data_IF_093721985713
#
_entry.id   IF_093721985713
#
_cell.length_a   1.000
_cell.length_b   1.000
_cell.length_c   1.000
_cell.angle_alpha   90.00
_cell.angle_beta   90.00
_cell.angle_gamma   90.00
#
_symmetry.space_group_name_H-M   'P 1'
#
loop_
_entity.id
_entity.type
_entity.pdbx_description
1 polymer ?
#
# COMPACT_ATOMS: atom_id res chain seq x y z
N UNK A 1 -33.08 -22.52 -10.64
CA UNK A 1 -32.53 -22.19 -11.62
C UNK A 1 -31.90 -20.76 -11.74
N UNK A 2 -32.72 -20.00 -10.65
CA UNK A 2 -32.69 -18.97 -9.70
C UNK A 2 -30.97 -18.73 -8.65
N UNK A 3 -31.18 -19.62 -8.78
CA UNK A 3 -29.79 -19.88 -6.99
C UNK A 3 -28.29 -19.97 -7.64
N UNK A 4 -28.51 -20.53 -8.82
CA UNK A 4 -27.00 -20.49 -9.70
C UNK A 4 -26.55 -19.74 -10.67
N UNK A 5 -27.78 -18.77 -11.01
CA UNK A 5 -27.29 -17.45 -11.91
C UNK A 5 -26.74 -16.33 -10.74
N UNK A 6 -26.98 -16.34 -9.12
CA UNK A 6 -26.50 -15.56 -8.36
C UNK A 6 -24.99 -15.78 -8.10
N UNK A 7 -24.77 -17.37 -7.60
CA UNK A 7 -23.57 -17.70 -7.77
C UNK A 7 -22.52 -17.15 -8.74
N UNK A 8 -22.59 -17.62 -10.03
CA UNK A 8 -21.87 -17.37 -11.01
C UNK A 8 -21.77 -16.11 -10.86
N UNK A 9 -22.58 -14.97 -10.99
CA UNK A 9 -22.22 -13.41 -11.25
C UNK A 9 -21.21 -12.78 -9.66
N UNK A 10 -21.41 -13.73 -8.62
CA UNK A 10 -20.44 -13.42 -7.40
C UNK A 10 -19.05 -13.65 -7.53
N UNK A 11 -19.10 -14.93 -8.45
CA UNK A 11 -17.54 -15.47 -8.53
C UNK A 11 -16.91 -14.76 -10.10
N UNK A 12 -17.95 -13.75 -10.73
CA UNK A 12 -17.17 -13.03 -12.00
C UNK A 12 -17.20 -12.17 -11.51
N UNK A 13 -17.74 -11.02 -10.57
CA UNK A 13 -17.52 -9.97 -9.82
C UNK A 13 -16.05 -10.00 -8.98
N UNK A 14 -16.22 -11.25 -8.01
CA UNK A 14 -14.60 -11.94 -7.31
C UNK A 14 -13.32 -12.22 -8.09
N UNK A 15 -13.93 -12.64 -9.81
CA UNK A 15 -12.61 -12.19 -10.98
C UNK A 15 -12.17 -11.50 -11.13
N UNK A 16 -13.21 -10.60 -11.47
CA UNK A 16 -12.90 -9.30 -11.96
C UNK A 16 -11.91 -7.80 -11.28
N UNK A 17 -12.25 -8.51 -9.44
CA UNK A 17 -11.67 -7.42 -8.52
C UNK A 17 -10.23 -8.28 -8.92
N UNK A 18 -10.05 -9.40 -8.95
CA UNK A 18 -8.56 -10.29 -9.09
C UNK A 18 -8.02 -9.54 -10.65
N UNK A 19 -8.23 -9.15 -11.60
CA UNK A 19 -8.19 -8.65 -12.85
C UNK A 19 -7.34 -7.34 -12.81
N UNK A 20 -8.31 -6.77 -11.86
CA UNK A 20 -7.57 -5.12 -12.06
C UNK A 20 -6.23 -4.63 -11.48
N UNK A 21 -5.72 -5.27 -10.89
CA UNK A 21 -4.43 -5.27 -9.87
C UNK A 21 -3.68 -6.01 -9.95
N UNK A 22 -2.89 -6.53 -11.54
CA UNK A 22 -2.06 -7.44 -12.25
C UNK A 22 -1.25 -6.73 -12.13
N UNK A 23 -0.09 -6.04 -10.68
CA UNK A 23 1.09 -5.41 -11.14
C UNK A 23 2.44 -6.49 -11.18
N UNK A 24 3.47 -6.56 -11.57
CA UNK A 24 4.68 -7.40 -11.43
C UNK A 24 5.34 -8.02 -10.21
N UNK A 25 5.02 -6.68 -9.22
CA UNK A 25 5.94 -6.49 -7.96
C UNK A 25 5.29 -7.79 -7.25
N UNK A 26 6.20 -8.39 -6.59
CA UNK A 26 5.90 -9.82 -5.50
C UNK A 26 6.13 -8.80 -4.47
N UNK A 27 5.39 -8.33 -3.45
CA UNK A 27 5.41 -7.81 -2.10
C UNK A 27 6.05 -8.83 -1.55
N UNK A 28 5.45 -10.47 -1.34
CA UNK A 28 5.86 -11.08 0.00
C UNK A 28 7.42 -11.17 -0.01
N UNK A 29 7.77 -11.49 -1.49
CA UNK A 29 9.31 -11.68 -1.46
C UNK A 29 10.18 -10.71 -1.39
N UNK A 30 9.99 -9.54 -1.31
CA UNK A 30 10.22 -8.20 -1.18
C UNK A 30 10.55 -7.94 0.55
N UNK A 31 8.69 -7.94 0.91
CA UNK A 31 9.42 -8.03 2.20
C UNK A 31 10.16 -9.63 3.29
N UNK A 32 9.97 -10.34 3.15
CA UNK A 32 11.32 -11.52 3.02
C UNK A 32 12.91 -11.25 2.86
N UNK A 33 13.08 -10.50 1.73
CA UNK A 33 14.21 -10.07 1.88
C UNK A 33 14.55 -8.69 2.60
N UNK A 34 14.05 -7.97 2.68
CA UNK A 34 13.98 -7.05 3.93
C UNK A 34 14.09 -7.34 4.89
N UNK A 35 13.16 -8.59 5.77
CA UNK A 35 13.57 -9.44 6.84
C UNK A 35 14.62 -10.22 6.89
N UNK A 36 15.49 -10.60 5.71
CA UNK A 36 16.76 -10.78 5.82
C UNK A 36 17.86 -10.14 6.15
N UNK A 37 17.48 -8.40 5.71
CA UNK A 37 18.39 -7.36 5.75
C UNK A 37 18.12 -7.08 7.12
N UNK A 38 17.34 -7.03 8.01
CA UNK A 38 17.15 -7.30 9.80
C UNK A 38 16.13 -6.09 9.76
N UNK A 39 15.11 -5.97 8.82
CA UNK A 39 14.15 -5.70 9.27
C UNK A 39 13.68 -5.89 9.81
N UNK A 40 11.89 -5.74 10.23
CA UNK A 40 11.30 -6.49 11.80
C UNK A 40 10.08 -5.47 11.87
N UNK A 41 8.73 -6.51 11.97
CA UNK A 41 7.77 -6.15 12.05
C UNK A 41 7.44 -5.30 12.52
N UNK A 42 6.75 -4.04 11.73
CA UNK A 42 6.04 -2.81 12.72
C UNK A 42 4.36 -2.95 12.75
N UNK A 43 3.46 -1.84 12.28
CA UNK A 43 2.10 -2.10 12.35
C UNK A 43 1.79 -2.25 10.98
N UNK A 44 1.76 -3.59 11.31
CA UNK A 44 0.75 -4.55 10.11
C UNK A 44 -0.62 -4.78 10.23
N UNK A 45 -1.26 -4.70 9.03
CA UNK A 45 -2.71 -5.06 9.22
C UNK A 45 -3.75 -5.45 8.03
N UNK A 46 -4.02 -6.96 8.97
CA UNK A 46 -3.98 -8.03 7.36
C UNK A 46 -5.53 -8.70 7.65
N UNK A 47 -5.99 -8.57 9.08
CA UNK A 47 -7.43 -9.00 8.92
C UNK A 47 -8.36 -7.68 8.89
N UNK A 48 -9.75 -8.32 8.53
CA UNK A 48 -11.18 -7.25 7.64
C UNK A 48 -11.13 -6.15 9.02
N UNK A 49 -10.73 -6.39 10.16
CA UNK A 49 -11.11 -5.29 11.02
C UNK A 49 -10.03 -4.40 11.32
N UNK A 50 -8.94 -5.06 10.84
CA UNK A 50 -7.63 -4.04 11.14
C UNK A 50 -7.46 -3.18 10.01
N UNK A 51 -7.77 -3.66 8.68
CA UNK A 51 -8.01 -3.19 7.06
C UNK A 51 -9.04 -2.04 7.85
N UNK A 52 -10.27 -2.20 7.90
CA UNK A 52 -11.15 -1.13 8.32
C UNK A 52 -10.44 0.12 8.79
N UNK A 53 -10.01 -0.06 10.04
CA UNK A 53 -9.26 0.75 10.96
C UNK A 53 -8.35 1.53 9.81
N UNK A 54 -7.09 1.03 9.47
CA UNK A 54 -6.38 1.01 8.17
C UNK A 54 -7.07 2.02 7.23
N UNK A 55 -7.98 1.87 6.81
CA UNK A 55 -8.61 2.64 5.79
C UNK A 55 -9.24 3.60 6.15
N UNK A 56 -9.81 3.93 7.46
CA UNK A 56 -10.04 5.11 8.24
C UNK A 56 -9.48 6.22 8.41
N UNK A 57 -8.13 5.74 8.98
CA UNK A 57 -7.39 6.26 9.45
C UNK A 57 -6.90 7.09 8.35
N UNK A 58 -5.90 6.28 7.20
CA UNK A 58 -5.86 6.79 5.88
C UNK A 58 -6.66 7.63 5.13
N UNK A 59 -8.19 7.65 5.28
CA UNK A 59 -8.81 8.57 4.57
C UNK A 59 -8.71 10.07 5.42
N UNK A 60 -9.01 10.07 6.59
CA UNK A 60 -8.28 10.85 7.79
C UNK A 60 -7.07 11.78 7.44
N UNK A 61 -6.33 11.06 6.94
CA UNK A 61 -4.82 11.27 6.51
C UNK A 61 -5.19 12.52 4.80
N UNK A 62 -5.98 11.27 4.12
CA UNK A 62 -6.25 12.29 2.66
C UNK A 62 -6.74 13.70 3.01
N UNK A 63 -7.89 13.53 3.88
CA UNK A 63 -8.35 14.75 4.17
C UNK A 63 -7.70 15.93 4.60
N UNK A 64 -7.07 15.56 5.51
CA UNK A 64 -6.28 16.63 6.03
C UNK A 64 -4.75 16.97 5.26
N UNK A 65 -4.29 16.12 4.00
CA UNK A 65 -3.72 16.23 2.79
C UNK A 65 -3.92 17.53 1.98
N UNK A 66 -5.65 17.59 1.95
CA UNK A 66 -6.60 18.12 1.13
C UNK A 66 -7.29 17.14 -0.42
N UNK A 67 -6.99 16.02 -0.29
CA UNK A 67 -7.32 15.21 -1.44
C UNK A 67 -8.70 14.80 -0.73
N UNK A 68 -9.41 14.61 -1.80
CA UNK A 68 -11.13 15.07 -1.99
C UNK A 68 -11.43 13.50 -2.55
N UNK A 69 -10.62 12.87 -2.23
CA UNK A 69 -10.84 10.80 -2.60
C UNK A 69 -10.82 10.03 -1.16
N UNK A 70 -11.44 9.14 -1.39
CA UNK A 70 -11.10 7.98 -0.17
C UNK A 70 -10.67 6.46 -0.85
N UNK A 71 -10.21 5.66 -0.11
CA UNK A 71 -9.50 4.71 -0.38
C UNK A 71 -9.83 3.40 0.45
N UNK A 72 -9.68 2.36 -0.11
CA UNK A 72 -10.06 1.31 0.55
C UNK A 72 -9.03 0.36 1.28
N UNK A 73 -8.28 -0.09 2.29
CA UNK A 73 -7.09 -0.60 2.08
C UNK A 73 -7.11 -2.59 2.24
N UNK A 74 -6.98 -3.10 1.55
CA UNK A 74 -6.85 -4.23 1.51
C UNK A 74 -6.02 -5.31 2.74
N UNK A 75 -5.01 -4.57 2.73
CA UNK A 75 -3.43 -5.29 2.91
C UNK A 75 -2.61 -4.02 3.23
N UNK A 76 -2.43 -4.06 4.68
CA UNK A 76 -0.70 -3.22 5.02
C UNK A 76 0.16 -3.59 5.56
N UNK A 77 1.54 -3.28 5.36
CA UNK A 77 2.57 -4.21 5.91
C UNK A 77 3.85 -2.98 5.95
N UNK A 78 4.06 -2.65 7.46
CA UNK A 78 5.47 -2.14 7.66
C UNK A 78 6.36 -2.68 8.44
N UNK A 79 7.46 -2.63 7.79
CA UNK A 79 8.96 -3.19 8.45
C UNK A 79 9.44 -1.95 9.06
N UNK A 80 10.22 -2.34 10.00
CA UNK A 80 11.10 -1.13 10.54
C UNK A 80 12.51 -1.76 11.01
N UNK A 81 13.38 -0.51 10.75
CA UNK A 81 14.92 -0.57 11.03
C UNK A 81 15.35 -0.89 12.87
N UNK A 82 15.84 -1.42 13.12
CA UNK A 82 15.58 -1.41 14.72
C UNK A 82 15.03 -0.94 15.80
N UNK A 83 13.26 -1.13 15.48
CA UNK A 83 12.34 -0.41 16.23
C UNK A 83 12.16 1.19 15.83
N UNK A 84 12.87 1.67 15.04
CA UNK A 84 12.91 2.95 14.55
C UNK A 84 11.78 2.90 13.79
N UNK A 85 10.49 3.41 13.92
CA UNK A 85 9.76 3.81 13.00
C UNK A 85 9.86 5.08 12.19
N UNK A 86 10.53 5.78 12.67
CA UNK A 86 11.18 6.79 11.44
C UNK A 86 11.93 6.26 9.94
N UNK A 87 12.29 5.04 10.07
CA UNK A 87 13.46 4.24 9.58
C UNK A 87 12.48 2.94 9.29
N UNK A 88 11.62 3.21 7.99
CA UNK A 88 10.77 2.25 7.63
C UNK A 88 10.49 1.79 5.81
N UNK A 89 10.03 0.78 5.89
CA UNK A 89 9.39 0.53 4.49
C UNK A 89 8.14 0.29 4.73
N UNK A 90 6.72 0.38 4.08
CA UNK A 90 5.44 0.18 4.17
C UNK A 90 5.05 -0.14 2.69
N UNK A 91 4.47 -0.93 2.82
CA UNK A 91 4.02 -1.95 1.88
C UNK A 91 2.03 -1.47 2.18
N UNK A 92 1.35 -0.48 0.88
CA UNK A 92 0.00 -0.63 1.51
C UNK A 92 -0.93 -1.26 -0.03
N UNK A 93 -1.97 -2.43 0.10
CA UNK A 93 -2.44 -2.85 -1.22
C UNK A 93 -3.76 -2.14 -0.79
N UNK A 94 -4.57 -1.23 -1.87
CA UNK A 94 -5.40 -0.95 -1.95
C UNK A 94 -6.47 -1.68 -2.94
N UNK A 95 -7.82 -1.22 -2.75
CA UNK A 95 -9.02 -1.96 -3.29
C UNK A 95 -9.18 -1.94 -4.80
N UNK A 96 -8.67 -1.05 -5.34
CA UNK A 96 -8.43 -0.64 -6.88
C UNK A 96 -6.95 0.40 -7.44
N UNK A 97 -6.44 -0.39 -8.72
CA UNK A 97 -5.14 0.66 -9.07
C UNK A 97 -5.50 2.32 -8.88
N UNK A 98 -6.92 2.68 -9.26
CA UNK A 98 -7.12 4.16 -8.88
C UNK A 98 -6.75 4.75 -7.68
N UNK A 99 -7.09 3.72 -6.85
CA UNK A 99 -7.22 4.85 -5.21
C UNK A 99 -5.54 4.46 -4.80
N UNK A 100 -5.18 3.39 -5.52
CA UNK A 100 -3.75 3.38 -5.21
C UNK A 100 -2.66 4.60 -6.17
N UNK A 101 -3.39 4.83 -6.90
CA UNK A 101 -2.86 6.31 -7.89
C UNK A 101 -2.79 7.37 -7.17
N UNK A 102 -4.20 7.82 -6.60
CA UNK A 102 -4.63 8.60 -6.34
C UNK A 102 -3.59 9.26 -5.09
N UNK A 103 -3.62 7.39 -4.24
CA UNK A 103 -2.87 8.10 -3.21
C UNK A 103 -1.41 8.11 -3.21
N UNK A 104 -0.71 7.73 -4.15
CA UNK A 104 0.71 7.36 -4.28
C UNK A 104 0.89 9.32 -4.92
N UNK A 105 0.03 9.79 -5.87
CA UNK A 105 0.24 11.11 -6.51
C UNK A 105 -0.12 12.39 -5.20
N UNK A 106 -1.23 12.05 -4.38
CA UNK A 106 -0.66 13.17 -3.27
C UNK A 106 -0.02 12.93 -2.25
N UNK A 107 0.60 11.70 -1.72
CA UNK A 107 1.84 12.02 -0.91
C UNK A 107 2.91 12.22 -1.73
N UNK A 108 3.13 11.97 -2.50
CA UNK A 108 4.39 12.78 -3.69
C UNK A 108 4.43 14.05 -3.86
N UNK A 109 3.33 14.73 -3.81
CA UNK A 109 2.98 15.99 -3.83
C UNK A 109 3.25 16.86 -2.20
N UNK A 110 2.36 16.18 -1.12
CA UNK A 110 2.29 16.46 0.14
C UNK A 110 3.88 16.45 0.63
N UNK A 111 4.38 14.92 0.21
CA UNK A 111 6.51 15.09 0.66
C UNK A 111 6.87 16.45 -0.09
N UNK A 112 6.91 16.78 -1.43
CA UNK A 112 7.65 17.43 -1.98
C UNK A 112 7.24 18.94 -1.55
N UNK A 113 6.49 19.28 -0.79
CA UNK A 113 6.10 20.91 -0.53
C UNK A 113 6.58 20.95 1.20
N UNK A 114 6.91 19.76 1.27
CA UNK A 114 7.09 19.86 3.14
C UNK A 114 8.60 19.90 3.57
N UNK A 115 9.09 20.73 4.44
CA UNK A 115 10.40 21.22 4.92
C UNK A 115 11.12 20.08 5.59
N UNK A 116 10.28 19.02 5.97
CA UNK A 116 10.64 18.09 7.05
C UNK A 116 10.11 16.58 6.45
N UNK A 117 9.93 16.68 4.88
CA UNK A 117 10.38 15.03 4.45
C UNK A 117 11.32 14.11 4.64
N UNK A 118 10.95 13.14 5.59
CA UNK A 118 12.45 12.81 5.99
C UNK A 118 12.92 11.43 5.07
N UNK A 119 12.87 12.22 3.56
CA UNK A 119 13.27 11.52 2.16
C UNK A 119 12.65 10.19 2.04
N UNK A 120 11.35 10.53 2.24
CA UNK A 120 10.47 8.91 2.00
C UNK A 120 10.48 9.34 0.58
N UNK A 121 10.46 8.13 -0.10
CA UNK A 121 10.04 8.01 -1.57
C UNK A 121 8.86 7.18 -1.94
N UNK A 122 8.19 7.30 -2.99
CA UNK A 122 7.27 6.52 -3.18
C UNK A 122 7.15 6.04 -4.66
N UNK A 123 6.98 4.34 -4.47
CA UNK A 123 6.71 4.01 -5.89
C UNK A 123 5.08 3.01 -5.62
N UNK A 124 4.52 2.45 -6.96
CA UNK A 124 3.24 1.93 -7.09
C UNK A 124 3.51 1.16 -8.31
N UNK A 125 2.59 -0.38 -7.94
CA UNK A 125 2.37 -1.35 -9.06
C UNK A 125 1.35 -2.09 -9.08
N UNK A 126 0.70 -1.70 -9.65
CA UNK A 126 -0.91 -2.09 -9.80
C UNK A 126 -1.47 -1.44 -8.39
N UNK A 127 -2.34 -2.34 -7.65
CA UNK A 127 -2.87 -2.06 -6.38
C UNK A 127 -2.12 -1.27 -5.23
N UNK A 128 -0.42 -1.37 -5.37
CA UNK A 128 0.43 -1.50 -4.44
C UNK A 128 0.89 -0.06 -4.25
N UNK A 129 0.97 0.59 -3.40
CA UNK A 129 1.91 1.93 -3.29
C UNK A 129 3.10 1.24 -2.09
N UNK A 130 4.03 1.51 -2.30
CA UNK A 130 5.81 1.37 -1.67
C UNK A 130 6.01 2.70 -0.94
N UNK A 131 5.88 3.12 0.48
CA UNK A 131 6.44 4.17 0.58
C UNK A 131 8.22 3.64 1.55
N UNK A 132 8.68 4.42 1.48
CA UNK A 132 10.12 4.14 2.18
C UNK A 132 11.22 5.45 2.43
N UNK A 133 11.90 5.13 3.29
CA UNK A 133 13.08 6.15 3.32
C UNK A 133 14.64 5.63 3.79
N UNK A 134 14.49 4.19 3.36
CA UNK A 134 15.36 3.57 3.21
C UNK A 134 16.14 3.14 1.73
N UNK A 135 17.17 3.59 1.47
CA UNK A 135 17.60 3.24 0.05
C UNK A 135 17.74 2.15 -0.16
N UNK A 136 18.36 0.89 0.74
CA UNK A 136 18.24 -0.12 0.09
C UNK A 136 17.47 -0.83 0.21
N UNK A 137 15.90 -0.58 0.90
CA UNK A 137 14.83 -0.94 0.03
C UNK A 137 14.15 -0.39 -1.49
N UNK A 138 14.70 0.72 -1.41
CA UNK A 138 14.30 0.92 -2.74
C UNK A 138 14.71 -0.37 -3.96
N UNK A 139 16.09 -0.21 -3.94
CA UNK A 139 17.10 -1.54 -4.45
C UNK A 139 15.91 -2.76 -4.50
N UNK A 140 15.70 -3.21 -3.07
CA UNK A 140 15.05 -4.62 -3.04
C UNK A 140 13.88 -4.45 -3.64
N UNK A 141 13.19 -3.77 -3.97
CA UNK A 141 11.62 -3.77 -4.21
C UNK A 141 11.65 -3.60 -5.72
N UNK A 142 12.90 -2.77 -6.49
CA UNK A 142 13.47 -2.73 -7.76
C UNK A 142 11.70 -2.16 -8.40
N UNK A 143 11.50 -1.37 -7.87
CA UNK A 143 10.56 0.39 -8.48
C UNK A 143 10.46 1.17 -8.58
N UNK A 144 10.35 1.80 -9.57
CA UNK A 144 10.24 3.08 -10.07
C UNK A 144 10.20 4.44 -8.69
N UNK A 145 10.92 5.20 -7.61
CA UNK A 145 10.59 5.47 -6.62
C UNK A 145 10.60 7.43 -7.06
N UNK A 146 10.03 8.05 -6.61
CA UNK A 146 9.68 9.53 -6.77
C UNK A 146 9.65 10.06 -5.75
#
# INVERSE_FOLDING_TARGET
>A
MKKIVSLVSLLAVFAMLLVGCAGKFDMDKSIEKLKDKGLTEGMCYITEEECKRATSLTNSEIAFMGGDFTVEIVKQYALIENGDYSKSCMFITFATEEQATNFAELNIEYFAKGENSNNWRIARDGCVVVMTNLDYAMKITNLEFK
#
